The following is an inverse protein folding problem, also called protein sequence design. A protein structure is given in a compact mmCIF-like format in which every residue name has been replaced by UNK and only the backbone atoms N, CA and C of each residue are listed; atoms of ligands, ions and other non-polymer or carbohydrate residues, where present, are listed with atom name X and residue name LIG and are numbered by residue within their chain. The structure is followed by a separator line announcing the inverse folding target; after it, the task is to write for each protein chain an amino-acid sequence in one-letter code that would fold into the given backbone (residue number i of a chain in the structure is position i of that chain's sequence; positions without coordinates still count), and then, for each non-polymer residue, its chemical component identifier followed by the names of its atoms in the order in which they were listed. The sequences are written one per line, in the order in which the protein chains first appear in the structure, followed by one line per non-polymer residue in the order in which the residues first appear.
data_IF_475082228044
#
_entry.id   IF_475082228044
#
_cell.length_a   1.000
_cell.length_b   1.000
_cell.length_c   1.000
_cell.angle_alpha   90.00
_cell.angle_beta   90.00
_cell.angle_gamma   90.00
#
_symmetry.space_group_name_H-M   'P 1'
#
loop_
_entity.id
_entity.type
_entity.pdbx_description
1 polymer ?
#
# COMPACT_ATOMS: atom_id res chain seq x y z
N UNK A 1 24.30 -2.84 -15.04
CA UNK A 1 23.32 -3.37 -14.19
C UNK A 1 23.34 -5.06 -14.41
N UNK A 2 23.05 -5.60 -13.49
CA UNK A 2 23.43 -7.33 -12.95
C UNK A 2 22.20 -7.99 -13.60
N UNK A 3 21.78 -8.73 -14.56
CA UNK A 3 20.60 -9.27 -14.68
C UNK A 3 20.13 -10.00 -13.80
N UNK A 4 20.93 -10.83 -13.48
CA UNK A 4 20.92 -12.05 -12.07
C UNK A 4 20.17 -11.37 -10.75
N UNK A 5 21.05 -10.17 -10.63
CA UNK A 5 20.85 -9.64 -9.44
C UNK A 5 19.17 -8.91 -9.26
N UNK A 6 18.79 -8.60 -10.52
CA UNK A 6 17.13 -7.98 -11.04
C UNK A 6 16.23 -9.22 -10.63
N UNK A 7 16.39 -10.33 -11.31
CA UNK A 7 15.77 -11.34 -11.03
C UNK A 7 15.50 -11.76 -9.51
N UNK A 8 16.70 -11.64 -8.75
CA UNK A 8 16.80 -12.61 -7.48
C UNK A 8 16.14 -11.55 -6.49
N UNK A 9 16.57 -10.46 -6.79
CA UNK A 9 15.49 -9.07 -5.84
C UNK A 9 14.18 -8.80 -6.08
N UNK A 10 13.64 -9.34 -7.91
CA UNK A 10 12.41 -9.21 -7.76
C UNK A 10 11.65 -10.38 -7.14
N UNK A 11 12.40 -11.78 -7.00
CA UNK A 11 11.93 -12.58 -6.54
C UNK A 11 11.49 -13.11 -5.20
N UNK A 12 12.42 -12.40 -4.69
CA UNK A 12 12.37 -12.01 -2.78
C UNK A 12 11.32 -11.27 -2.50
N UNK A 13 11.23 -9.77 -3.21
CA UNK A 13 10.34 -8.79 -3.25
C UNK A 13 8.80 -9.49 -3.56
N UNK A 14 8.65 -9.81 -4.92
CA UNK A 14 7.51 -9.99 -5.32
C UNK A 14 7.15 -11.20 -4.25
N UNK A 15 7.57 -12.07 -3.87
CA UNK A 15 6.62 -13.33 -2.85
C UNK A 15 6.80 -12.62 -1.98
N UNK A 16 7.48 -12.31 -0.82
CA UNK A 16 7.34 -11.11 0.25
C UNK A 16 6.26 -10.17 0.20
N UNK A 17 5.93 -9.45 -0.83
CA UNK A 17 4.88 -8.41 -1.24
C UNK A 17 2.97 -9.22 -1.57
N UNK A 18 3.46 -10.55 -1.77
CA UNK A 18 1.87 -10.98 -2.46
C UNK A 18 0.93 -10.99 -1.15
N UNK A 19 1.41 -11.48 0.26
CA UNK A 19 0.42 -11.66 1.20
C UNK A 19 0.48 -10.17 2.11
N UNK A 20 1.01 -9.06 1.80
CA UNK A 20 1.04 -7.69 2.56
C UNK A 20 0.00 -6.30 2.51
N UNK A 21 0.27 -5.71 3.61
CA UNK A 21 -1.15 -4.26 3.41
C UNK A 21 -0.85 -3.27 2.32
N UNK A 22 -0.13 -3.36 1.67
CA UNK A 22 -0.08 -2.45 0.85
C UNK A 22 -1.02 -3.11 -1.03
N UNK A 23 -1.11 -4.45 -0.52
CA UNK A 23 -1.38 -5.27 -1.76
C UNK A 23 -2.76 -4.84 -1.58
N UNK A 24 -3.21 -5.46 0.00
CA UNK A 24 -4.77 -5.24 0.26
C UNK A 24 -5.45 -3.64 0.24
N UNK A 25 -4.25 -2.30 0.54
CA UNK A 25 -4.65 -1.33 0.09
C UNK A 25 -5.11 -1.06 -0.98
N UNK A 26 -4.15 -1.04 -2.27
CA UNK A 26 -4.47 -1.04 -3.61
C UNK A 26 -5.54 -2.27 -4.48
N UNK A 27 -5.72 -3.05 -4.02
CA UNK A 27 -6.94 -4.03 -3.97
C UNK A 27 -8.29 -3.26 -3.59
N UNK A 28 -8.34 -2.97 -2.54
CA UNK A 28 -9.38 -2.03 -1.99
C UNK A 28 -9.96 -0.86 -2.22
N UNK A 29 -8.91 -0.14 -3.18
CA UNK A 29 -8.69 1.58 -3.63
C UNK A 29 -9.60 0.76 -4.81
N UNK A 30 -9.19 0.04 -6.06
CA UNK A 30 -9.15 0.16 -6.93
C UNK A 30 -10.75 -0.49 -7.33
N UNK A 31 -11.48 -1.33 -6.20
CA UNK A 31 -12.77 -1.36 -6.40
C UNK A 31 -13.50 -0.04 -6.21
N UNK A 32 -13.41 1.48 -5.89
CA UNK A 32 -13.43 2.60 -6.06
C UNK A 32 -13.43 3.44 -6.79
N UNK A 33 -12.11 3.49 -7.51
CA UNK A 33 -11.81 4.29 -8.18
C UNK A 33 -10.80 3.94 -9.34
N UNK A 34 -10.54 4.59 -10.52
CA UNK A 34 -10.23 4.10 -11.90
C UNK A 34 -9.08 3.17 -11.61
N UNK A 35 -8.87 2.05 -11.85
CA UNK A 35 -7.87 1.09 -11.38
C UNK A 35 -6.42 1.47 -11.70
N UNK A 36 -6.33 1.95 -13.05
CA UNK A 36 -5.18 3.01 -13.43
C UNK A 36 -4.75 3.90 -12.52
N UNK A 37 -4.98 4.87 -11.96
CA UNK A 37 -5.00 6.00 -11.82
C UNK A 37 -4.69 5.16 -10.27
N UNK A 38 -5.00 4.46 -9.36
CA UNK A 38 -4.93 3.82 -8.22
C UNK A 38 -3.37 3.26 -8.79
N UNK A 39 -3.28 2.13 -9.57
CA UNK A 39 -1.65 1.68 -9.66
C UNK A 39 -0.69 2.44 -10.32
N UNK A 40 -1.18 4.06 -10.43
CA UNK A 40 0.10 4.70 -10.64
C UNK A 40 0.52 5.34 -9.63
N UNK A 41 -0.49 5.63 -8.71
CA UNK A 41 -0.48 6.47 -7.04
C UNK A 41 0.57 5.49 -6.91
N UNK A 42 0.22 4.14 -6.50
CA UNK A 42 1.27 3.33 -5.95
C UNK A 42 2.69 3.30 -6.45
N UNK A 43 2.50 3.05 -7.44
CA UNK A 43 4.03 2.79 -8.54
C UNK A 43 4.73 4.13 -8.22
N UNK A 44 4.08 5.18 -8.32
CA UNK A 44 4.99 6.33 -7.85
C UNK A 44 5.54 6.15 -6.23
N UNK A 45 4.50 5.82 -5.19
CA UNK A 45 4.70 5.73 -4.00
C UNK A 45 6.07 4.54 -3.87
N UNK A 46 5.93 3.51 -4.81
CA UNK A 46 6.78 2.76 -4.42
C UNK A 46 8.35 2.84 -5.14
N UNK A 47 8.44 3.78 -6.15
CA UNK A 47 9.52 4.02 -7.03
C UNK A 47 10.04 5.03 -5.90
N UNK A 48 9.56 6.15 -5.30
CA UNK A 48 10.09 6.86 -3.62
C UNK A 48 10.68 6.40 -3.12
N UNK A 49 9.73 5.40 -2.51
CA UNK A 49 10.62 4.20 -1.10
C UNK A 49 12.08 3.80 -1.59
N UNK A 50 11.69 2.55 -2.67
CA UNK A 50 12.84 2.21 -3.19
C UNK A 50 14.55 3.19 -3.59
N UNK A 51 14.21 3.98 -4.22
CA UNK A 51 15.15 5.40 -4.20
C UNK A 51 15.27 5.76 -2.82
N UNK A 52 14.47 5.94 -1.61
CA UNK A 52 15.02 6.15 -0.58
C UNK A 52 15.79 5.02 0.25
N UNK A 53 15.27 4.14 0.12
CA UNK A 53 15.86 2.20 0.66
C UNK A 53 17.53 2.69 0.24
N UNK A 54 17.22 2.48 -1.23
CA UNK A 54 19.20 1.98 -2.19
C UNK A 54 19.85 3.32 -1.68
N UNK A 55 19.54 4.56 -1.44
CA UNK A 55 20.35 5.95 -1.42
C UNK A 55 20.62 6.19 -0.12
N UNK A 56 19.41 6.20 0.78
CA UNK A 56 19.93 6.79 2.04
C UNK A 56 19.22 5.41 3.20
N UNK A 57 19.26 3.79 2.63
CA UNK A 57 18.30 3.11 3.30
C UNK A 57 19.40 2.85 5.17
N UNK A 58 20.33 2.73 5.18
CA UNK A 58 21.27 2.79 6.23
C UNK A 58 21.28 3.91 7.15
N UNK A 59 21.25 5.33 6.39
CA UNK A 59 21.55 6.51 7.68
C UNK A 59 19.97 6.99 7.83
N UNK A 60 18.71 6.38 7.01
CA UNK A 60 17.75 7.36 7.59
C UNK A 60 16.65 6.25 8.63
N UNK A 61 17.57 5.18 8.68
CA UNK A 61 16.58 3.70 9.56
C UNK A 61 17.66 4.39 10.50
N UNK A 62 18.89 4.29 10.99
CA UNK A 62 19.29 4.75 12.21
C UNK A 62 18.65 5.87 13.10
N UNK A 63 18.32 6.52 12.22
CA UNK A 63 17.58 8.38 12.85
C UNK A 63 16.39 8.59 13.19
N UNK A 64 15.60 7.24 13.09
CA UNK A 64 13.92 7.78 13.44
C UNK A 64 13.98 5.84 14.44
N UNK A 65 13.53 6.61 15.67
CA UNK A 65 13.56 5.38 16.57
C UNK A 65 12.01 4.66 16.19
N UNK A 66 12.24 3.15 15.95
CA UNK A 66 11.54 2.46 15.62
C UNK A 66 10.04 2.67 16.23
N UNK A 67 9.47 2.78 17.51
CA UNK A 67 8.70 3.08 17.77
C UNK A 67 7.96 4.42 17.25
N UNK A 68 8.14 5.74 17.00
CA UNK A 68 7.82 6.68 16.25
C UNK A 68 7.33 6.64 14.70
N UNK A 69 8.22 5.15 14.34
CA UNK A 69 7.82 4.89 12.64
C UNK A 69 6.37 4.24 13.30
N UNK A 70 6.52 3.24 14.51
CA UNK A 70 5.28 2.49 14.71
C UNK A 70 3.93 3.20 14.97
N UNK A 71 3.72 4.36 15.57
CA UNK A 71 3.20 5.13 16.21
C UNK A 71 2.42 5.53 14.52
N UNK A 72 2.94 6.67 13.53
CA UNK A 72 2.79 7.02 13.08
C UNK A 72 1.58 6.01 11.97
N UNK A 73 2.36 5.17 11.57
CA UNK A 73 2.14 4.05 11.08
C UNK A 73 0.01 3.46 11.59
N UNK A 74 0.62 3.57 13.05
CA UNK A 74 -0.68 2.83 13.83
C UNK A 74 -1.80 4.01 13.38
N UNK A 75 -1.29 5.32 13.31
CA UNK A 75 -2.57 6.64 13.34
C UNK A 75 -2.83 6.29 12.15
N UNK A 76 -2.03 6.33 10.93
CA UNK A 76 -2.80 6.17 9.66
C UNK A 76 -3.59 5.26 9.55
N UNK A 77 -3.39 4.04 9.76
CA UNK A 77 -4.19 2.75 9.69
C UNK A 77 -5.16 2.74 10.44
N UNK A 78 -5.54 3.63 11.66
CA UNK A 78 -6.33 3.42 12.17
C UNK A 78 -7.57 4.33 11.78
N UNK A 79 -7.00 6.04 11.18
CA UNK A 79 -7.49 6.78 10.64
C UNK A 79 -8.45 5.74 9.10
N UNK A 80 -7.82 5.00 8.50
CA UNK A 80 -8.02 4.32 7.22
C UNK A 80 -9.09 3.50 7.19
N UNK A 81 -9.31 2.74 8.80
CA UNK A 81 -10.13 2.36 8.96
C UNK A 81 -11.49 2.49 9.24
N UNK A 82 -10.93 3.77 10.35
CA UNK A 82 -12.64 5.04 10.39
C UNK A 82 -13.07 5.65 9.56
N UNK A 83 -12.10 5.69 8.28
CA UNK A 83 -12.90 6.30 7.26
C UNK A 83 -13.48 5.16 6.13
N UNK A 84 -12.82 4.12 6.02
CA UNK A 84 -13.84 3.00 5.34
C UNK A 84 -15.09 2.42 6.26
N UNK A 85 -14.91 2.57 7.46
CA UNK A 85 -16.20 2.05 8.36
C UNK A 85 -17.02 3.24 8.27
N UNK A 86 -16.93 4.42 8.12
CA UNK A 86 -17.90 5.61 7.74
C UNK A 86 -18.66 5.49 6.80
N UNK A 87 -17.76 5.46 5.43
CA UNK A 87 -18.10 5.11 4.36
C UNK A 87 -19.33 3.74 4.09
N UNK A 88 -18.71 2.82 4.88
CA UNK A 88 -20.04 1.52 4.72
C UNK A 88 -21.14 2.19 5.78
N UNK A 89 -20.71 2.56 6.44
CA UNK A 89 -22.40 2.70 7.60
C UNK A 89 -23.17 3.74 6.41
N UNK A 90 -22.53 4.93 6.20
CA UNK A 90 -23.25 6.42 5.58
C UNK A 90 -24.15 5.37 3.98
N UNK A 91 -23.12 4.22 3.72
CA UNK A 91 -23.57 3.48 2.07
C UNK A 91 -24.79 2.56 2.69
N UNK A 92 -24.75 1.84 3.47
CA UNK A 92 -26.06 1.33 4.05
C UNK A 92 -27.01 2.28 4.45
N UNK A 93 -26.79 3.39 5.18
CA UNK A 93 -28.01 4.50 5.06
C UNK A 93 -28.44 4.89 4.08
N UNK A 94 -27.61 4.95 3.32
CA UNK A 94 -28.12 5.75 1.62
C UNK A 94 -28.79 4.61 0.82
N UNK A 95 -28.63 3.30 0.73
CA UNK A 95 -29.64 2.36 0.19
C UNK A 95 -30.67 2.29 0.61
N UNK A 96 -30.73 2.92 2.27
CA UNK A 96 -31.90 2.22 2.97
C UNK A 96 -32.89 3.55 2.77
N UNK A 97 -32.47 5.05 1.33
CA UNK A 97 -32.94 6.27 0.85
C UNK A 97 -33.36 6.14 -0.45
N UNK A 98 -33.61 5.71 -1.31
CA UNK A 98 -33.44 5.21 -2.91
C UNK A 98 -33.61 6.63 -3.73
N UNK A 99 -33.13 7.66 -3.31
CA UNK A 99 -32.59 9.20 -4.24
C UNK A 99 -31.14 8.76 -4.66
N UNK A 100 -31.04 8.33 -5.96
CA UNK A 100 -29.92 8.43 -6.57
C UNK A 100 -28.93 9.39 -7.27
N UNK A 101 -28.37 9.98 -5.69
CA UNK A 101 -27.08 11.29 -6.25
C UNK A 101 -26.05 10.79 -6.80
N UNK A 102 -26.07 11.30 -7.89
CA UNK A 102 -25.04 10.93 -9.01
C UNK A 102 -23.56 11.35 -8.06
N UNK A 103 -22.58 9.68 -7.64
CA UNK A 103 -21.71 10.80 -6.71
C UNK A 103 -20.10 10.74 -8.04
N UNK A 104 -20.05 11.89 -7.94
CA UNK A 104 -19.30 12.83 -8.96
C UNK A 104 -18.21 11.93 -9.46
N UNK A 105 -17.71 11.78 -10.50
CA UNK A 105 -16.71 10.84 -11.18
C UNK A 105 -15.57 11.59 -10.12
N UNK A 106 -14.46 10.93 -9.72
CA UNK A 106 -13.52 11.31 -8.88
C UNK A 106 -12.66 11.36 -10.09
N UNK A 107 -11.79 12.61 -9.94
CA UNK A 107 -10.94 12.94 -11.38
C UNK A 107 -9.67 12.00 -10.66
N UNK A 108 -8.53 11.81 -12.23
CA UNK A 108 -8.11 10.57 -11.77
C UNK A 108 -6.67 11.37 -10.99
N UNK A 109 -6.39 12.49 -11.21
CA UNK A 109 -5.14 12.65 -10.48
C UNK A 109 -5.35 12.76 -9.08
N UNK A 110 -6.91 12.92 -8.31
CA UNK A 110 -7.20 12.84 -7.30
C UNK A 110 -7.15 11.63 -6.65
N UNK A 111 -7.70 10.52 -7.36
CA UNK A 111 -6.87 9.41 -7.00
C UNK A 111 -5.81 8.63 -7.09
N UNK A 112 -4.96 8.86 -7.96
CA UNK A 112 -3.86 8.85 -7.85
C UNK A 112 -2.93 9.27 -6.57
N UNK A 113 -3.26 10.98 -6.28
CA UNK A 113 -2.53 11.09 -5.16
C UNK A 113 -2.91 10.77 -4.18
N UNK A 114 -4.01 10.45 -3.61
CA UNK A 114 -4.72 9.44 -2.77
C UNK A 114 -4.16 8.21 -2.71
N UNK A 115 -3.99 7.36 -3.75
CA UNK A 115 -3.29 6.12 -3.77
C UNK A 115 -1.90 6.34 -3.25
N UNK A 116 -1.15 7.13 -3.73
CA UNK A 116 -0.10 7.26 -3.44
C UNK A 116 0.48 7.79 -1.68
N UNK A 117 -0.65 8.40 -1.35
CA UNK A 117 -0.24 8.98 -0.35
C UNK A 117 -0.44 7.77 0.72
N UNK A 118 -1.61 7.29 0.51
CA UNK A 118 -2.04 5.84 1.39
C UNK A 118 -0.99 4.49 1.71
N UNK A 119 -0.32 4.55 0.26
CA UNK A 119 0.82 3.63 -0.22
C UNK A 119 2.00 3.99 0.25
N UNK A 120 2.51 5.07 0.27
CA UNK A 120 3.70 6.01 0.96
C UNK A 120 3.63 6.21 2.18
N UNK A 121 2.49 6.44 2.68
CA UNK A 121 2.53 6.18 4.27
C UNK A 121 2.80 4.89 4.66
N UNK A 122 2.01 3.22 4.20
CA UNK A 122 1.90 2.53 4.57
C UNK A 122 2.92 1.75 4.69
N UNK A 123 4.02 1.95 3.68
CA UNK A 123 5.46 1.38 3.02
C UNK A 123 6.22 2.25 3.87
N UNK A 124 6.10 3.45 4.94
CA UNK A 124 7.14 3.69 5.45
C UNK A 124 7.75 2.78 6.68
N UNK A 125 8.87 2.62 6.57
CA UNK A 125 9.88 1.79 7.37
C UNK A 125 9.51 0.18 7.55
N UNK A 126 9.32 -0.04 6.84
CA UNK A 126 8.36 -1.72 6.35
C UNK A 126 9.44 -2.40 5.85
N UNK A 127 9.17 -4.16 6.30
CA UNK A 127 10.12 -4.56 6.02
C UNK A 127 10.77 -4.31 4.62
N UNK A 128 10.29 -4.44 3.95
CA UNK A 128 10.32 -4.26 2.19
C UNK A 128 11.49 -3.51 2.07
N UNK A 129 11.13 -2.04 2.71
CA UNK A 129 12.15 -1.26 2.67
C UNK A 129 13.41 -1.21 3.31
N UNK A 130 13.54 -2.00 4.40
CA UNK A 130 14.81 -2.19 5.30
C UNK A 130 15.90 -3.40 4.21
N UNK A 131 14.70 -4.26 3.86
CA UNK A 131 15.28 -5.43 2.85
C UNK A 131 15.57 -4.92 1.72
N UNK A 132 15.45 -3.89 1.27
CA UNK A 132 15.69 -3.49 -0.56
C UNK A 132 16.89 -2.79 -0.04
N UNK A 133 17.17 -2.16 1.56
CA UNK A 133 18.48 -1.16 1.64
C UNK A 133 19.69 -2.25 1.96
N UNK A 134 19.27 -3.38 2.87
CA UNK A 134 19.96 -4.66 3.23
C UNK A 134 20.58 -5.28 1.72
N UNK A 135 19.91 -6.10 0.82
CA UNK A 135 20.00 -6.06 -0.57
C UNK A 135 21.34 -5.11 -1.33
N UNK A 136 20.59 -3.59 -1.36
CA UNK A 136 21.69 -2.57 -2.16
C UNK A 136 23.29 -2.89 -2.02
N UNK A 137 23.33 -2.83 -0.02
CA UNK A 137 24.41 -3.01 0.48
C UNK A 137 25.12 -4.17 -0.06
N UNK A 138 24.50 -5.57 0.17
CA UNK A 138 24.80 -6.43 -0.15
C UNK A 138 25.42 -7.10 -1.47
N UNK A 139 24.50 -6.74 -2.56
CA UNK A 139 24.93 -7.24 -3.59
C UNK A 139 25.87 -5.87 -4.66
N UNK A 140 26.26 -4.84 -3.63
CA UNK A 140 27.07 -3.59 -4.88
C UNK A 140 26.40 -3.14 -5.66
N UNK A 141 25.44 -3.31 -5.93
CA UNK A 141 24.58 -2.97 -6.95
C UNK A 141 22.74 -2.05 -7.19
N UNK A 142 23.05 -0.77 -6.77
CA UNK A 142 21.89 -0.26 -5.83
C UNK A 142 21.05 -0.30 -7.45
N UNK A 143 21.91 0.07 -8.05
CA UNK A 143 20.68 0.39 -9.24
C UNK A 143 19.84 -1.09 -10.03
N UNK A 144 20.56 -2.05 -9.90
CA UNK A 144 20.09 -3.22 -10.38
C UNK A 144 19.06 -3.77 -9.20
N UNK A 145 19.31 -3.78 -7.86
CA UNK A 145 18.47 -3.58 -6.98
C UNK A 145 17.56 -2.97 -6.93
N UNK A 146 17.27 -1.42 -6.72
CA UNK A 146 16.40 -0.46 -7.36
C UNK A 146 15.56 -1.19 -8.52
N UNK A 147 16.04 -1.75 -9.36
CA UNK A 147 15.19 -1.70 -10.70
C UNK A 147 14.34 -3.42 -10.28
N UNK A 148 14.89 -4.45 -9.43
CA UNK A 148 14.42 -5.63 -9.47
C UNK A 148 13.18 -5.28 -8.65
N UNK A 149 13.45 -4.34 -7.46
CA UNK A 149 12.34 -3.88 -6.42
C UNK A 149 11.22 -3.53 -6.76
N UNK A 150 11.69 -1.90 -7.54
CA UNK A 150 10.95 -1.50 -8.81
C UNK A 150 9.56 -2.41 -9.24
N UNK A 151 9.79 -3.62 -10.60
CA UNK A 151 9.46 -4.17 -11.14
C UNK A 151 8.49 -5.51 -10.42
N UNK A 152 9.10 -5.91 -8.88
CA UNK A 152 8.31 -6.55 -8.23
C UNK A 152 6.95 -5.67 -7.60
N UNK A 153 7.10 -4.61 -6.86
CA UNK A 153 6.07 -3.80 -6.44
C UNK A 153 4.82 -3.55 -7.04
N UNK A 154 5.24 -3.35 -9.01
CA UNK A 154 4.62 -2.67 -9.83
C UNK A 154 3.61 -4.19 -10.34
N UNK A 155 4.21 -4.88 -9.80
CA UNK A 155 3.72 -6.38 -10.71
C UNK A 155 2.82 -6.86 -9.21
N UNK A 156 2.95 -6.43 -8.29
CA UNK A 156 1.95 -6.74 -6.91
C UNK A 156 0.83 -5.78 -7.01
N UNK A 157 1.04 -4.42 -7.62
CA UNK A 157 0.05 -3.83 -7.60
C UNK A 157 -0.74 -3.79 -8.47
N UNK A 158 -0.23 -4.19 -9.77
CA UNK A 158 -1.20 -4.39 -10.99
C UNK A 158 -1.99 -5.50 -10.40
N UNK A 159 -1.58 -6.62 -10.19
CA UNK A 159 -2.24 -7.85 -9.50
C UNK A 159 -3.05 -7.51 -8.54
N UNK A 160 -2.92 -6.46 -7.46
CA UNK A 160 -3.94 -6.17 -6.70
C UNK A 160 -5.60 -5.11 -7.43
N UNK A 161 -4.25 -4.83 -8.03
CA UNK A 161 -5.77 -3.77 -8.72
C UNK A 161 -6.75 -4.09 -9.88
N UNK A 162 -6.04 -5.22 -10.41
CA UNK A 162 -6.81 -6.67 -11.19
C UNK A 162 -7.79 -7.36 -10.48
N UNK A 163 -7.50 -7.65 -9.32
CA UNK A 163 -8.07 -8.50 -8.65
C UNK A 163 -9.15 -7.54 -7.84
N UNK A 164 -9.03 -6.49 -7.52
CA UNK A 164 -10.04 -5.12 -7.00
C UNK A 164 -10.95 -5.89 -7.49
N UNK A 165 -10.79 -5.12 -9.22
CA UNK A 165 -12.14 -4.80 -10.02
C UNK A 165 -12.94 -6.23 -10.26
N UNK A 166 -12.09 -7.41 -10.08
CA UNK A 166 -12.53 -8.57 -10.11
C UNK A 166 -13.31 -9.36 -9.02
N UNK A 167 -13.02 -8.45 -7.82
CA UNK A 167 -13.61 -8.62 -6.88
C UNK A 167 -15.35 -7.78 -6.39
N UNK A 168 -15.18 -6.55 -6.82
CA UNK A 168 -15.93 -5.55 -6.83
C UNK A 168 -16.95 -6.33 -7.60
N UNK A 169 -17.08 -7.29 -8.45
CA UNK A 169 -18.02 -7.68 -9.83
C UNK A 169 -19.03 -8.87 -8.74
N UNK A 170 -18.05 -9.59 -7.86
CA UNK A 170 -18.31 -10.96 -7.30
C UNK A 170 -18.90 -11.02 -5.81
N UNK A 171 -18.46 -9.64 -4.98
CA UNK A 171 -18.71 -9.56 -3.88
C UNK A 171 -19.40 -8.54 -3.56
N UNK A 172 -20.39 -7.79 -2.44
CA UNK A 172 -21.10 -6.79 -2.03
C UNK A 172 -19.56 -5.70 -1.71
N UNK A 173 -20.12 -4.82 -2.15
CA UNK A 173 -19.03 -3.49 -1.72
C UNK A 173 -18.89 -3.08 -0.31
N UNK A 174 -20.39 -3.30 0.18
CA UNK A 174 -20.34 -3.14 1.32
C UNK A 174 -19.52 -3.82 2.48
N UNK A 175 -19.56 -5.48 1.95
CA UNK A 175 -18.72 -6.59 2.88
C UNK A 175 -17.04 -5.93 2.35
N UNK A 176 -17.04 -5.85 0.81
CA UNK A 176 -15.23 -5.60 1.20
C UNK A 176 -15.03 -4.33 1.75
N UNK A 177 -15.78 -3.13 2.18
CA UNK A 177 -15.63 -2.02 2.58
C UNK A 177 -15.62 -2.79 4.80
N UNK A 178 -16.16 -3.15 5.01
CA UNK A 178 -16.24 -4.17 6.53
C UNK A 178 -14.97 -5.09 6.78
N UNK A 179 -14.65 -5.57 5.59
CA UNK A 179 -13.37 -6.38 5.69
C UNK A 179 -12.26 -5.44 5.60
N UNK A 180 -12.15 -4.25 5.23
CA UNK A 180 -11.24 -3.53 5.02
C UNK A 180 -11.02 -3.03 6.30
N UNK A 181 -11.93 -2.44 6.75
CA UNK A 181 -11.60 -1.48 8.64
C UNK A 181 -11.27 -2.47 8.90
N UNK A 182 -12.38 -3.84 9.22
CA UNK A 182 -11.55 -4.39 10.25
C UNK A 182 -9.70 -4.91 9.86
N UNK A 183 -9.54 -5.16 8.41
CA UNK A 183 -8.21 -5.46 8.37
C UNK A 183 -7.06 -3.94 8.81
N UNK A 184 -7.97 -2.65 8.25
CA UNK A 184 -7.00 -1.64 8.55
C UNK A 184 -6.59 -1.36 10.36
N UNK A 185 -7.96 -1.72 10.80
CA UNK A 185 -8.43 -2.13 12.01
C UNK A 185 -7.18 -2.99 12.99
N UNK A 186 -7.69 -4.12 12.74
CA UNK A 186 -6.57 -4.94 13.16
C UNK A 186 -4.83 -4.87 13.29
N UNK A 187 -4.48 -4.13 11.91
CA UNK A 187 -3.01 -3.38 11.54
C UNK A 187 -2.71 -2.80 12.55
N UNK A 188 -3.38 -1.62 12.67
CA UNK A 188 -3.79 -0.37 13.38
C UNK A 188 -3.13 -1.03 14.41
N UNK A 189 -4.44 -1.69 15.17
CA UNK A 189 -3.92 -2.29 16.87
C UNK A 189 -2.74 -2.58 16.64
N UNK A 190 -2.63 -3.86 16.36
CA UNK A 190 -1.17 -4.62 16.03
C UNK A 190 0.33 -3.51 15.96
N UNK A 191 -0.05 -2.33 14.97
CA UNK A 191 1.14 -1.36 15.33
C UNK A 191 1.22 -0.97 15.82
N UNK A 192 0.28 -0.29 17.06
CA UNK A 192 0.22 0.52 18.47
C UNK A 192 0.44 -0.18 19.45
N UNK A 193 0.26 -1.63 19.81
CA UNK A 193 0.50 -2.38 20.48
C UNK A 193 2.01 -2.15 20.23
N UNK A 194 2.61 -2.57 19.18
CA UNK A 194 4.07 -2.96 18.82
C UNK A 194 4.85 -1.39 19.20
N UNK A 195 4.34 -0.38 18.83
CA UNK A 195 4.34 1.22 19.56
C UNK A 195 5.11 1.20 20.60
N UNK A 196 4.20 0.42 21.90
CA UNK A 196 4.18 0.87 23.01
C UNK A 196 5.14 -0.24 23.66
N UNK A 197 5.20 -1.33 22.88
CA UNK A 197 6.25 -2.14 24.21
C UNK A 197 7.71 -1.81 24.06
#
# INVERSE_FOLDING_TARGET
MNPAVIAAVFAVIFVGELPDKSMVASLVMSTRGRPFAVWLGAALAFVVHVVIATTLGTVVFHLLPPRTVDAVVAVIFLAGAGLALHEAIRERRRNADPEPRPVPPSRPGRTAATSFGVIFAAEWGDLTQLLTANLAVHYHAPLSVATGAILALWAVAAIAVTGGRWLSRVIDPFLIRVVTAVLLGGFGIYTAVAALS
#
